data_IF_083474447029
#
_entry.id   IF_083474447029
#
_cell.length_a   1.000
_cell.length_b   1.000
_cell.length_c   1.000
_cell.angle_alpha   90.00
_cell.angle_beta   90.00
_cell.angle_gamma   90.00
#
_symmetry.space_group_name_H-M   'P 1'
#
loop_
_entity.id
_entity.type
_entity.pdbx_description
1 polymer ?
#
# COMPACT_ATOMS: atom_id res chain seq x y z
N UNK A 1 -10.38 -4.83 7.43
CA UNK A 1 -10.37 -3.74 6.27
C UNK A 1 -12.42 -3.31 7.06
N UNK A 2 -12.35 -1.96 6.07
CA UNK A 2 -13.96 -2.17 5.95
C UNK A 2 -14.48 -1.62 4.53
N UNK A 3 -15.85 -1.95 4.03
CA UNK A 3 -16.33 -1.97 2.75
C UNK A 3 -17.17 -0.76 3.36
N UNK A 4 -17.04 0.56 2.24
CA UNK A 4 -18.28 1.30 2.63
C UNK A 4 -19.12 1.60 0.99
N UNK A 5 -19.70 1.68 0.39
CA UNK A 5 -20.43 2.60 -0.25
C UNK A 5 -20.69 4.31 -0.34
N UNK A 6 -20.18 4.77 -1.21
CA UNK A 6 -19.89 6.53 -1.51
C UNK A 6 -21.50 5.95 -2.41
N UNK A 7 -22.27 6.91 -1.77
CA UNK A 7 -23.50 7.94 -3.05
C UNK A 7 -23.16 9.17 -3.26
N UNK A 8 -23.38 9.21 -4.59
CA UNK A 8 -23.49 10.63 -5.33
C UNK A 8 -24.86 10.88 -6.02
N UNK A 9 -26.11 11.12 -5.01
CA UNK A 9 -27.25 11.50 -5.83
C UNK A 9 -27.47 12.88 -6.41
N UNK A 10 -28.03 12.93 -7.82
CA UNK A 10 -27.76 14.18 -8.46
C UNK A 10 -28.91 15.25 -7.71
N UNK A 11 -28.25 16.51 -7.67
CA UNK A 11 -29.11 17.65 -7.51
C UNK A 11 -30.35 17.85 -8.11
N UNK A 12 -30.11 18.02 -9.41
CA UNK A 12 -30.87 18.32 -10.19
C UNK A 12 -30.75 16.60 -11.81
N UNK A 13 -31.63 16.88 -12.68
CA UNK A 13 -31.40 16.01 -13.58
C UNK A 13 -30.11 16.44 -14.01
N UNK A 14 -29.07 15.57 -14.12
CA UNK A 14 -27.95 15.71 -14.89
C UNK A 14 -27.57 14.63 -16.11
N UNK A 15 -27.27 14.86 -17.06
CA UNK A 15 -26.55 13.79 -17.81
C UNK A 15 -25.02 13.00 -17.75
N UNK A 16 -24.98 11.98 -17.55
CA UNK A 16 -23.70 11.87 -17.59
C UNK A 16 -22.69 11.22 -18.22
N UNK A 17 -21.80 12.25 -18.21
CA UNK A 17 -20.65 12.51 -19.24
C UNK A 17 -19.51 12.48 -18.92
N UNK A 18 -18.45 12.90 -19.13
CA UNK A 18 -17.03 13.02 -18.97
C UNK A 18 -16.68 14.27 -18.41
N UNK A 19 -17.62 15.11 -17.93
CA UNK A 19 -17.44 16.63 -17.75
C UNK A 19 -18.30 16.51 -16.21
N UNK A 20 -19.57 16.02 -16.49
CA UNK A 20 -19.95 15.35 -14.78
C UNK A 20 -19.40 14.38 -14.31
N UNK A 21 -18.63 13.26 -14.84
CA UNK A 21 -18.44 12.74 -13.82
C UNK A 21 -16.82 12.33 -13.59
N UNK A 22 -16.22 13.72 -13.97
CA UNK A 22 -14.36 13.70 -13.76
C UNK A 22 -14.41 14.05 -12.70
N UNK A 23 -15.12 14.98 -11.76
CA UNK A 23 -14.91 16.10 -10.58
C UNK A 23 -14.94 13.95 -9.72
N UNK A 24 -15.69 13.24 -9.75
CA UNK A 24 -16.31 11.79 -8.90
C UNK A 24 -15.09 11.31 -9.38
N UNK A 25 -14.59 11.27 -10.17
CA UNK A 25 -13.19 10.51 -10.18
C UNK A 25 -11.86 10.79 -9.77
N UNK A 26 -11.94 12.16 -9.97
CA UNK A 26 -11.11 12.99 -9.31
C UNK A 26 -10.65 12.85 -7.69
N UNK A 27 -12.01 12.85 -7.19
CA UNK A 27 -12.84 13.11 -5.71
C UNK A 27 -11.91 11.61 -5.41
N UNK A 28 -12.20 10.21 -6.17
CA UNK A 28 -11.78 9.22 -5.32
C UNK A 28 -10.15 8.92 -5.62
N UNK A 29 -9.88 9.70 -7.05
CA UNK A 29 -8.44 9.90 -6.86
C UNK A 29 -7.69 10.35 -5.98
N UNK A 30 -8.21 11.15 -5.11
CA UNK A 30 -7.50 11.99 -4.26
C UNK A 30 -8.01 11.27 -3.04
N UNK A 31 -8.91 10.79 -2.99
CA UNK A 31 -8.77 10.17 -1.42
C UNK A 31 -8.03 8.70 -1.43
N UNK A 32 -7.56 8.15 -2.40
CA UNK A 32 -6.63 7.20 -2.60
C UNK A 32 -5.13 7.55 -2.78
N UNK A 33 -5.13 8.20 -3.15
CA UNK A 33 -3.70 9.15 -3.13
C UNK A 33 -3.46 9.64 -1.58
N UNK A 34 -4.17 10.56 -0.90
CA UNK A 34 -4.16 10.69 0.32
C UNK A 34 -4.37 9.63 1.75
N UNK A 35 -4.22 7.95 0.65
CA UNK A 35 -4.51 7.15 1.47
C UNK A 35 -5.84 6.88 2.32
N UNK A 36 -6.79 7.28 1.93
CA UNK A 36 -7.83 7.15 3.12
C UNK A 36 -8.99 5.88 2.30
N UNK A 37 -8.47 5.63 0.79
CA UNK A 37 -9.43 4.46 0.43
C UNK A 37 -8.45 3.41 0.20
N UNK A 38 -8.68 2.20 -0.48
CA UNK A 38 -7.83 1.42 -0.96
C UNK A 38 -7.95 1.93 -2.57
N UNK A 39 -6.80 1.19 -3.70
CA UNK A 39 -7.56 1.81 -5.01
C UNK A 39 -8.46 0.94 -5.44
N UNK A 40 -8.28 0.12 -5.29
CA UNK A 40 -9.88 -0.94 -5.68
C UNK A 40 -10.56 0.07 -5.70
N UNK A 41 -11.79 0.66 -6.22
CA UNK A 41 -13.09 1.18 -6.58
C UNK A 41 -13.56 1.05 -7.45
N UNK A 42 -15.11 1.00 -7.84
CA UNK A 42 -15.47 0.76 -8.61
C UNK A 42 -16.71 1.43 -8.55
N UNK A 43 -16.61 2.56 -10.32
CA UNK A 43 -17.94 3.09 -9.99
C UNK A 43 -19.17 2.92 -11.14
N UNK A 44 -20.31 3.34 -9.68
CA UNK A 44 -21.36 2.46 -10.55
C UNK A 44 -22.81 2.99 -10.85
N UNK A 45 -23.74 2.95 -11.98
CA UNK A 45 -24.69 3.60 -12.17
C UNK A 45 -25.84 2.80 -11.77
N UNK A 46 -26.80 3.64 -11.00
CA UNK A 46 -28.37 2.98 -10.74
C UNK A 46 -28.96 4.21 -11.14
N UNK A 47 -30.18 4.10 -11.17
CA UNK A 47 -31.69 4.80 -11.30
C UNK A 47 -31.54 5.83 -10.50
N UNK A 48 -31.07 5.86 -9.12
CA UNK A 48 -30.85 6.75 -8.02
C UNK A 48 -29.39 7.82 -7.96
N UNK A 49 -28.85 7.36 -9.27
CA UNK A 49 -27.45 7.99 -9.32
C UNK A 49 -26.47 7.52 -9.44
N UNK A 50 -24.99 7.88 -8.97
CA UNK A 50 -24.02 7.00 -8.95
C UNK A 50 -23.32 6.53 -7.77
N UNK A 51 -22.28 5.71 -7.56
CA UNK A 51 -22.22 4.88 -6.19
C UNK A 51 -20.84 4.20 -6.52
N UNK A 52 -20.29 4.36 -5.56
CA UNK A 52 -18.76 3.66 -5.58
C UNK A 52 -18.56 2.97 -4.23
N UNK A 53 -18.14 1.35 -4.35
CA UNK A 53 -17.60 0.46 -3.46
C UNK A 53 -16.59 1.07 -2.93
N UNK A 54 -15.70 0.98 -2.02
CA UNK A 54 -14.60 1.45 -1.40
C UNK A 54 -14.50 0.84 -0.24
N UNK A 55 -12.90 0.64 -0.11
CA UNK A 55 -12.24 -0.31 1.10
C UNK A 55 -11.65 0.70 2.15
N UNK A 56 -12.04 0.95 3.12
CA UNK A 56 -11.63 1.94 4.15
C UNK A 56 -10.25 1.02 4.73
N UNK A 57 -9.23 1.61 5.18
CA UNK A 57 -7.94 1.18 6.18
C UNK A 57 -8.85 1.11 7.78
N UNK A 58 -9.32 2.18 8.47
CA UNK A 58 -10.50 1.78 9.25
C UNK A 58 -11.43 2.96 9.61
N UNK A 59 -12.49 3.04 10.45
CA UNK A 59 -13.19 4.15 10.30
C UNK A 59 -13.56 5.39 10.41
N UNK A 60 -12.15 6.08 10.65
CA UNK A 60 -12.07 7.44 10.84
C UNK A 60 -11.49 8.14 9.21
N UNK A 61 -11.25 6.97 8.27
CA UNK A 61 -10.21 7.64 7.01
C UNK A 61 -11.08 8.56 6.18
N UNK A 62 -12.82 8.26 6.53
CA UNK A 62 -13.54 9.52 5.79
C UNK A 62 -13.61 10.96 6.77
N UNK A 63 -13.33 10.80 7.90
CA UNK A 63 -13.71 11.90 8.74
C UNK A 63 -13.12 12.99 7.80
N UNK A 64 -13.50 14.81 7.93
CA UNK A 64 -13.36 15.85 7.03
C UNK A 64 -11.97 15.98 7.67
N UNK A 65 -11.37 16.04 8.71
CA UNK A 65 -9.93 16.55 9.49
C UNK A 65 -8.53 15.34 8.46
N UNK A 66 -9.04 14.64 8.12
CA UNK A 66 -8.32 13.68 7.58
C UNK A 66 -8.11 14.33 5.82
N UNK A 67 -8.73 14.86 5.30
CA UNK A 67 -8.56 15.44 4.59
C UNK A 67 -7.36 16.64 3.96
N UNK A 68 -6.78 16.34 2.92
CA UNK A 68 -6.17 17.09 2.16
C UNK A 68 -6.74 18.10 1.52
N UNK A 69 -5.49 19.02 0.99
CA UNK A 69 -6.10 19.97 0.28
C UNK A 69 -7.00 20.04 -1.18
N UNK A 70 -6.45 18.84 -1.86
CA UNK A 70 -6.86 18.07 -2.53
C UNK A 70 -8.52 17.16 -2.95
N UNK A 71 -8.63 16.43 -1.95
CA UNK A 71 -9.93 15.88 -0.98
C UNK A 71 -11.29 16.87 -1.43
N UNK A 72 -10.55 18.27 -0.43
CA UNK A 72 -11.33 19.30 0.07
C UNK A 72 -11.56 19.71 -1.54
N UNK A 73 -10.98 20.26 -2.19
CA UNK A 73 -10.75 20.94 -3.69
C UNK A 73 -11.96 19.70 -4.16
N UNK A 74 -11.76 18.68 -4.72
CA UNK A 74 -12.74 17.69 -5.33
C UNK A 74 -14.22 17.33 -4.74
N UNK A 75 -14.07 17.49 -3.85
CA UNK A 75 -15.46 16.98 -2.83
C UNK A 75 -15.73 18.04 -3.65
N UNK A 76 -15.41 19.28 -3.00
CA UNK A 76 -16.27 20.74 -2.63
C UNK A 76 -16.81 20.73 -4.41
N UNK A 77 -16.03 20.32 -5.58
CA UNK A 77 -16.36 20.11 -7.28
C UNK A 77 -17.57 19.14 -7.32
N UNK A 78 -17.43 17.96 -6.99
CA UNK A 78 -18.33 16.49 -6.56
C UNK A 78 -19.92 17.58 -5.78
N UNK A 79 -19.93 18.12 -4.68
CA UNK A 79 -20.97 18.81 -4.15
C UNK A 79 -21.35 19.99 -4.77
N UNK A 80 -20.92 20.58 -5.99
CA UNK A 80 -22.11 21.37 -6.97
C UNK A 80 -23.13 20.52 -7.46
N UNK A 81 -23.18 19.33 -7.67
CA UNK A 81 -23.96 18.51 -8.66
C UNK A 81 -24.46 17.55 -8.16
N UNK A 82 -24.10 17.37 -7.11
CA UNK A 82 -24.36 16.04 -6.08
C UNK A 82 -24.49 16.20 -4.92
N UNK A 83 -25.34 15.14 -4.06
CA UNK A 83 -25.34 15.18 -2.61
C UNK A 83 -24.49 13.99 -2.60
N UNK A 84 -23.50 13.81 -1.57
CA UNK A 84 -22.70 13.00 -1.60
C UNK A 84 -23.16 12.33 0.28
N UNK A 85 -23.13 10.52 0.44
CA UNK A 85 -22.96 10.15 1.43
C UNK A 85 -22.52 9.01 1.34
N UNK A 86 -21.85 8.49 2.77
CA UNK A 86 -21.42 7.86 2.89
C UNK A 86 -21.97 6.41 3.70
N UNK A 87 -21.79 5.01 3.59
CA UNK A 87 -23.04 3.81 4.86
C UNK A 87 -21.71 2.73 4.31
N UNK A 88 -21.76 2.54 5.74
CA UNK A 88 -20.82 0.81 6.09
C UNK A 88 -21.77 -0.32 5.57
N UNK A 89 -20.97 -0.78 5.00
CA UNK A 89 -21.43 -1.99 4.34
C UNK A 89 -21.36 -3.38 4.87
N UNK A 90 -19.68 -3.35 5.96
CA UNK A 90 -19.44 -4.48 6.69
C UNK A 90 -17.97 -4.63 6.46
N UNK A 91 -17.30 -5.51 6.90
CA UNK A 91 -15.99 -5.87 6.91
C UNK A 91 -15.44 -6.40 5.57
N UNK A 92 -14.34 -5.65 4.78
CA UNK A 92 -13.95 -5.94 4.10
C UNK A 92 -13.42 -7.99 4.24
N UNK A 93 -13.55 -8.85 3.65
CA UNK A 93 -13.00 -10.05 3.94
C UNK A 93 -11.76 -10.51 3.27
N UNK A 94 -11.27 -9.49 2.49
CA UNK A 94 -10.04 -9.98 1.12
C UNK A 94 -8.97 -8.85 1.50
N UNK A 95 -9.09 -7.84 3.38
CA UNK A 95 -8.51 -7.06 3.65
C UNK A 95 -8.27 -7.59 5.13
N UNK A 96 -7.08 -7.62 5.93
CA UNK A 96 -6.64 -7.47 7.14
C UNK A 96 -6.80 -6.09 7.81
N UNK A 97 -7.30 -6.32 9.68
CA UNK A 97 -7.31 -4.76 9.85
C UNK A 97 -6.01 -4.15 9.98
N UNK A 98 -6.05 -2.79 9.97
CA UNK A 98 -5.12 -2.03 10.07
C UNK A 98 -4.40 -1.60 11.53
N UNK A 99 -2.99 -1.64 11.50
CA UNK A 99 -2.07 -1.20 12.40
C UNK A 99 -3.52 -0.21 13.34
N UNK A 100 -3.47 -0.54 14.69
CA UNK A 100 -4.17 0.41 15.69
C UNK A 100 -3.19 0.79 17.24
N UNK A 101 -1.98 0.67 16.70
CA UNK A 101 -0.99 1.05 17.53
C UNK A 101 -1.12 2.44 17.71
N UNK A 102 -1.05 3.32 19.09
CA UNK A 102 -0.83 4.67 19.16
C UNK A 102 0.53 5.22 18.68
N UNK A 103 1.37 4.36 19.03
CA UNK A 103 2.98 4.74 19.10
C UNK A 103 4.08 3.70 18.72
N UNK A 104 4.15 3.36 17.10
CA UNK A 104 4.82 2.26 16.45
C UNK A 104 5.98 2.80 17.18
N UNK A 105 6.99 1.86 17.23
CA UNK A 105 8.36 2.27 17.87
C UNK A 105 9.37 1.98 16.14
N UNK A 106 8.57 1.49 15.39
CA UNK A 106 9.52 1.06 13.94
C UNK A 106 8.89 1.07 13.21
N UNK A 107 8.58 1.02 11.94
CA UNK A 107 8.15 1.10 11.00
C UNK A 107 8.83 0.18 9.53
N UNK A 108 8.25 -0.56 9.21
CA UNK A 108 8.81 -0.84 7.80
C UNK A 108 8.40 -0.72 6.39
N UNK A 109 8.53 -0.32 5.23
CA UNK A 109 8.66 -0.29 3.91
C UNK A 109 8.38 -1.48 3.23
N UNK A 110 6.93 -2.60 2.75
CA UNK A 110 7.14 -3.68 2.81
C UNK A 110 5.47 -3.65 1.75
N UNK A 111 5.37 -4.27 0.73
CA UNK A 111 4.63 -4.89 -0.04
C UNK A 111 4.87 -6.38 -0.77
N UNK A 112 3.27 -6.75 -1.25
CA UNK A 112 3.88 -7.87 -2.81
C UNK A 112 2.70 -8.00 -3.76
N UNK A 113 2.85 -8.29 -4.22
CA UNK A 113 2.13 -8.90 -5.45
C UNK A 113 0.70 -8.47 -5.42
N UNK A 114 0.43 -9.69 -3.90
CA UNK A 114 -1.20 -9.24 -3.54
C UNK A 114 -1.54 -8.39 -2.62
N UNK A 115 -1.03 -7.61 -2.10
CA UNK A 115 -1.36 -6.94 -0.69
C UNK A 115 -1.37 -5.71 -1.46
N UNK A 116 -3.04 -5.07 -1.07
CA UNK A 116 -3.69 -3.37 -1.47
C UNK A 116 -3.57 -2.55 -0.81
N UNK A 117 -2.96 -3.22 -0.02
CA UNK A 117 -3.35 -2.17 1.52
C UNK A 117 -1.54 -0.94 1.94
N UNK A 118 -1.67 -0.06 2.68
CA UNK A 118 -0.75 0.85 2.66
C UNK A 118 0.53 0.01 2.81
N UNK A 119 1.82 0.35 1.88
CA UNK A 119 3.04 -0.62 2.12
C UNK A 119 4.05 -0.16 3.07
N UNK A 120 3.15 0.81 4.36
CA UNK A 120 4.22 1.28 5.69
C UNK A 120 3.34 0.22 6.42
N UNK A 121 3.89 -0.45 7.24
CA UNK A 121 3.88 -1.82 8.67
C UNK A 121 3.94 -1.33 9.45
N UNK A 122 3.14 -1.46 10.23
CA UNK A 122 4.24 -1.17 11.82
C UNK A 122 4.86 -2.27 12.35
N UNK A 123 6.37 -2.01 12.72
CA UNK A 123 7.33 -2.40 13.72
C UNK A 123 6.49 -3.65 14.53
N UNK A 124 5.75 -3.15 15.45
CA UNK A 124 5.61 -3.77 16.34
C UNK A 124 4.14 -4.76 16.28
N UNK A 125 3.49 -4.58 15.26
CA UNK A 125 2.36 -5.60 15.42
C UNK A 125 2.08 -6.26 13.67
N UNK A 126 2.83 -5.85 12.71
CA UNK A 126 3.24 -6.25 11.87
C UNK A 126 1.97 -5.46 10.65
N UNK A 127 1.16 -4.89 10.62
CA UNK A 127 0.19 -4.54 10.22
C UNK A 127 0.03 -3.52 9.73
N UNK A 128 -0.69 -3.32 8.31
CA UNK A 128 -0.65 -1.88 7.59
C UNK A 128 -0.97 -1.07 8.46
N UNK A 129 -0.25 0.27 7.96
CA UNK A 129 -0.64 1.34 8.89
C UNK A 129 -1.05 2.36 7.68
N UNK A 130 -2.53 2.99 7.84
CA UNK A 130 -3.08 3.74 6.97
C UNK A 130 -2.29 5.10 6.82
N UNK A 131 -1.99 4.95 5.35
CA UNK A 131 -1.26 6.23 4.82
C UNK A 131 -2.02 7.51 5.27
N UNK A 132 -3.31 7.86 5.35
CA UNK A 132 -3.43 8.93 5.67
C UNK A 132 -3.39 9.91 7.39
N UNK A 133 -2.77 8.64 7.93
CA UNK A 133 -2.24 9.14 9.51
C UNK A 133 -0.45 9.26 9.27
N UNK A 134 -0.08 9.20 8.30
CA UNK A 134 1.36 9.62 8.14
C UNK A 134 1.68 10.89 7.54
N UNK A 135 2.97 12.20 7.93
CA UNK A 135 2.66 12.76 7.36
C UNK A 135 3.34 12.64 5.35
N UNK A 136 2.32 13.43 4.89
CA UNK A 136 3.06 13.45 3.44
C UNK A 136 4.79 13.77 3.44
N UNK A 137 5.80 13.51 2.61
CA UNK A 137 6.83 13.30 2.66
C UNK A 137 7.11 14.00 0.97
N UNK A 138 8.50 13.70 0.66
CA UNK A 138 9.01 13.84 -0.74
C UNK A 138 8.29 15.51 -1.67
N UNK A 139 7.90 16.83 -0.43
CA UNK A 139 7.38 17.44 -0.70
C UNK A 139 5.90 17.47 -1.22
N UNK A 140 5.31 16.44 -1.96
CA UNK A 140 4.02 16.26 -1.77
C UNK A 140 3.12 16.73 -0.96
N UNK A 141 2.22 17.27 -1.49
CA UNK A 141 -0.01 16.69 -0.18
C UNK A 141 -0.38 15.77 -0.67
N UNK A 142 0.44 14.94 -1.26
CA UNK A 142 -0.19 13.72 -1.60
C UNK A 142 0.83 11.62 -1.40
N UNK A 143 0.80 11.51 -1.03
CA UNK A 143 0.97 10.19 -0.74
C UNK A 143 2.18 9.40 -2.12
N UNK A 144 1.46 10.23 -3.26
CA UNK A 144 1.88 9.71 -4.57
C UNK A 144 3.15 8.90 -5.05
N UNK A 145 4.10 9.31 -4.39
CA UNK A 145 5.97 8.62 -4.05
C UNK A 145 5.73 7.21 -3.93
N UNK A 146 5.06 7.28 -2.67
CA UNK A 146 5.19 6.33 -1.58
C UNK A 146 4.12 5.03 -3.12
N UNK A 147 3.05 5.21 -3.76
CA UNK A 147 2.03 4.48 -3.95
C UNK A 147 2.81 4.47 -5.48
N UNK A 148 3.58 5.10 -6.04
CA UNK A 148 3.97 4.86 -7.34
C UNK A 148 5.05 3.63 -6.98
N UNK A 149 6.17 3.64 -6.05
CA UNK A 149 7.17 3.12 -5.49
C UNK A 149 5.94 1.39 -5.39
N UNK A 150 4.98 1.63 -4.67
CA UNK A 150 4.13 0.26 -4.32
C UNK A 150 3.42 -0.57 -5.74
N UNK A 151 3.04 0.49 -6.61
CA UNK A 151 3.02 -0.12 -7.42
C UNK A 151 4.24 -0.47 -8.60
N UNK A 152 5.30 -0.17 -8.87
CA UNK A 152 6.52 -0.48 -9.51
C UNK A 152 7.10 -1.98 -8.71
N UNK A 153 6.98 -2.02 -7.33
CA UNK A 153 7.43 -2.90 -6.75
C UNK A 153 6.46 -4.45 -7.10
N UNK A 154 4.99 -4.20 -7.06
CA UNK A 154 4.15 -4.99 -7.17
C UNK A 154 4.18 -5.53 -8.95
N UNK A 155 4.72 -4.81 -9.48
CA UNK A 155 4.79 -5.23 -10.99
C UNK A 155 5.69 -5.66 -11.41
N UNK A 156 6.76 -5.74 -10.56
CA UNK A 156 7.90 -6.15 -10.44
C UNK A 156 7.62 -8.01 -9.76
N UNK A 157 7.19 -8.06 -9.08
CA UNK A 157 6.91 -9.40 -8.17
C UNK A 157 6.19 -10.07 -9.00
N UNK A 158 5.05 -9.49 -9.76
CA UNK A 158 3.83 -9.83 -10.44
C UNK A 158 5.15 -10.72 -11.73
N UNK A 159 6.23 -10.13 -12.73
CA UNK A 159 6.63 -10.57 -13.48
C UNK A 159 7.65 -11.86 -12.82
N UNK A 160 8.25 -11.49 -11.66
CA UNK A 160 8.87 -12.85 -11.75
C UNK A 160 8.34 -13.64 -11.06
N UNK A 161 6.35 -13.49 -10.28
CA UNK A 161 5.78 -14.44 -10.15
C UNK A 161 5.65 -15.66 -10.96
N UNK A 162 5.51 -14.82 -12.27
CA UNK A 162 5.21 -15.56 -13.46
C UNK A 162 6.20 -15.99 -14.48
N UNK A 163 7.74 -15.74 -13.82
CA UNK A 163 8.94 -16.42 -14.25
C UNK A 163 9.16 -15.82 -15.98
N UNK A 164 8.73 -14.30 -15.25
CA UNK A 164 9.27 -13.19 -16.39
C UNK A 164 9.89 -12.57 -16.16
N UNK A 165 11.43 -12.70 -17.31
CA UNK A 165 12.67 -11.26 -17.05
C UNK A 165 13.03 -11.71 -15.42
N UNK A 166 13.48 -13.17 -14.75
CA UNK A 166 13.58 -13.63 -13.57
C UNK A 166 14.85 -13.17 -13.19
N UNK A 167 16.07 -12.62 -13.99
CA UNK A 167 17.16 -12.32 -13.57
C UNK A 167 16.88 -10.56 -13.30
N UNK A 168 16.49 -10.10 -13.26
CA UNK A 168 16.10 -8.54 -13.60
C UNK A 168 15.04 -8.37 -12.65
N UNK A 169 13.70 -9.20 -12.50
CA UNK A 169 13.21 -8.73 -11.54
C UNK A 169 13.40 -9.30 -10.53
N UNK A 170 14.36 -10.07 -10.52
CA UNK A 170 14.77 -10.64 -8.76
C UNK A 170 15.84 -9.65 -8.60
N UNK A 171 16.61 -9.25 -9.35
CA UNK A 171 17.68 -7.96 -9.15
C UNK A 171 16.96 -6.53 -8.47
N UNK A 172 16.09 -6.86 -9.17
CA UNK A 172 15.25 -5.05 -8.64
C UNK A 172 14.77 -5.21 -7.03
N UNK A 173 14.13 -6.55 -6.49
CA UNK A 173 14.13 -6.91 -5.10
C UNK A 173 14.91 -7.14 -4.42
N UNK A 174 15.93 -7.72 -4.59
CA UNK A 174 16.83 -8.36 -4.04
C UNK A 174 18.28 -7.45 -4.11
N UNK A 175 18.79 -6.66 -4.74
CA UNK A 175 19.91 -5.96 -4.44
C UNK A 175 19.72 -4.80 -4.18
N UNK A 176 20.35 -4.22 -2.78
CA UNK A 176 19.75 -3.00 -2.18
C UNK A 176 20.30 -1.37 -2.86
N UNK A 177 21.31 -2.14 -4.28
CA UNK A 177 21.69 -1.41 -5.05
C UNK A 177 20.81 -1.03 -6.35
N UNK A 178 19.54 -1.64 -6.56
CA UNK A 178 18.84 -1.87 -7.78
C UNK A 178 18.03 -0.25 -7.45
N UNK A 179 17.23 0.31 -8.42
CA UNK A 179 16.91 1.36 -8.73
C UNK A 179 15.64 1.34 -7.85
N UNK A 180 14.99 -0.22 -7.70
CA UNK A 180 13.48 0.17 -6.79
C UNK A 180 13.60 0.07 -5.62
N UNK A 181 15.09 -0.77 -4.85
CA UNK A 181 15.61 -0.30 -3.58
C UNK A 181 15.64 0.46 -3.30
N UNK A 182 16.72 1.53 -4.18
CA UNK A 182 17.18 2.68 -3.92
C UNK A 182 15.71 4.04 -3.39
N UNK A 183 14.97 3.73 -4.70
CA UNK A 183 13.66 4.56 -4.58
C UNK A 183 13.22 4.08 -3.29
N UNK A 184 13.16 2.80 -2.62
CA UNK A 184 11.95 2.42 -1.42
C UNK A 184 13.18 2.85 0.05
N UNK A 185 14.77 2.58 0.05
CA UNK A 185 15.61 3.20 1.04
C UNK A 185 14.83 4.93 1.30
N UNK A 186 14.64 5.57 0.12
CA UNK A 186 14.78 6.96 0.01
C UNK A 186 13.60 7.46 0.64
N UNK A 187 12.56 6.08 0.19
CA UNK A 187 11.71 6.44 1.42
C UNK A 187 11.35 6.70 2.28
N UNK A 188 12.11 5.31 3.01
CA UNK A 188 12.31 5.13 4.37
C UNK A 188 13.05 6.06 4.73
N UNK A 189 13.91 6.70 4.70
CA UNK A 189 14.51 8.21 5.00
C UNK A 189 13.89 9.41 5.10
N UNK A 190 13.39 9.82 3.91
CA UNK A 190 12.31 10.79 4.20
C UNK A 190 10.67 10.45 5.26
N UNK A 191 10.66 9.75 5.55
CA UNK A 191 9.74 9.95 6.81
C UNK A 191 10.27 9.19 8.52
N UNK A 192 11.34 8.41 8.31
CA UNK A 192 12.46 8.69 9.29
C UNK A 192 12.57 10.02 9.72
N UNK A 193 13.14 10.79 8.85
CA UNK A 193 13.45 12.39 9.03
C UNK A 193 12.09 12.90 9.71
N UNK A 194 10.46 12.81 8.80
CA UNK A 194 9.76 13.84 9.30
C UNK A 194 9.18 13.25 10.67
N UNK A 195 9.49 11.66 10.88
CA UNK A 195 8.30 11.07 12.25
C UNK A 195 9.28 10.59 13.27
N UNK A 196 10.59 11.08 12.89
CA UNK A 196 12.11 11.05 14.20
C UNK A 196 12.01 9.29 14.51
N UNK A 197 10.96 8.32 14.19
CA UNK A 197 11.45 6.75 14.54
C UNK A 197 11.74 5.87 13.23
N UNK A 198 12.77 4.81 13.74
CA UNK A 198 13.21 3.97 12.75
C UNK A 198 12.23 3.74 11.98
N UNK A 199 12.57 3.72 10.43
CA UNK A 199 12.03 3.26 9.07
C UNK A 199 12.67 1.81 8.52
N UNK A 200 12.76 1.18 8.09
CA UNK A 200 12.82 0.31 7.95
C UNK A 200 12.35 -0.19 5.95
N UNK A 201 13.45 -0.34 5.08
CA UNK A 201 13.06 -1.14 3.88
C UNK A 201 12.96 -2.51 3.97
N UNK A 202 12.48 -3.58 3.72
CA UNK A 202 12.38 -4.81 3.18
C UNK A 202 12.90 -5.15 1.94
N UNK A 203 14.06 -5.69 2.29
CA UNK A 203 14.44 -6.24 1.27
C UNK A 203 14.17 -7.78 1.06
N UNK A 204 14.06 -8.03 -0.69
CA UNK A 204 13.55 -9.24 -0.80
C UNK A 204 14.82 -10.20 -0.87
N UNK A 205 14.19 -11.66 -0.20
CA UNK A 205 15.26 -12.63 0.19
C UNK A 205 14.62 -13.78 -0.37
N UNK A 206 15.72 -14.50 -1.13
CA UNK A 206 14.83 -16.26 -1.52
C UNK A 206 16.20 -17.02 -0.72
N UNK A 207 15.95 -17.52 0.10
CA UNK A 207 16.95 -17.90 0.57
C UNK A 207 18.23 -18.12 0.57
N UNK A 208 19.05 -17.15 -0.41
CA UNK A 208 20.19 -17.45 -0.90
C UNK A 208 20.65 -16.07 -0.05
N UNK A 209 20.58 -15.63 1.52
CA UNK A 209 20.67 -13.80 1.95
C UNK A 209 21.96 -14.57 2.78
N UNK A 210 23.01 -14.35 2.31
CA UNK A 210 24.22 -14.08 3.32
C UNK A 210 23.64 -13.96 4.60
N UNK A 211 24.16 -14.43 5.90
CA UNK A 211 24.12 -13.93 7.36
C UNK A 211 24.53 -12.64 7.77
N UNK A 212 25.38 -12.08 6.87
CA UNK A 212 25.73 -10.64 6.74
C UNK A 212 24.89 -9.58 6.05
N UNK A 213 24.55 -8.39 6.80
CA UNK A 213 24.13 -7.35 5.82
C UNK A 213 24.80 -7.03 4.88
N UNK A 214 23.55 -7.15 3.50
CA UNK A 214 24.46 -6.73 1.94
C UNK A 214 24.91 -5.41 1.85
N UNK A 215 24.49 -4.48 2.70
CA UNK A 215 25.61 -2.80 2.23
C UNK A 215 26.64 -3.00 3.36
N UNK A 216 26.68 -3.29 4.84
CA UNK A 216 27.87 -3.11 5.96
C UNK A 216 28.55 -4.29 6.24
N UNK A 217 28.37 -5.23 5.49
CA UNK A 217 28.49 -6.54 6.26
C UNK A 217 28.40 -7.09 7.97
N UNK A 218 27.42 -6.21 8.52
CA UNK A 218 27.69 -6.95 9.84
C UNK A 218 26.48 -7.57 9.76
N UNK A 219 26.51 -8.94 11.49
CA UNK A 219 25.82 -9.53 11.65
C UNK A 219 24.25 -8.80 11.69
N UNK A 220 23.46 -9.21 10.70
CA UNK A 220 22.37 -8.69 11.08
C UNK A 220 20.93 -9.50 11.04
N UNK A 221 21.07 -10.98 12.04
CA UNK A 221 20.21 -11.98 12.26
C UNK A 221 19.64 -11.69 13.75
N UNK A 222 18.50 -11.99 13.52
CA UNK A 222 17.56 -11.51 14.99
C UNK A 222 17.61 -13.08 15.35
N UNK A 223 18.24 -12.72 17.19
CA UNK A 223 18.12 -14.24 17.70
C UNK A 223 17.55 -14.14 18.95
N UNK A 224 16.73 -14.80 19.31
CA UNK A 224 15.76 -15.05 20.19
C UNK A 224 14.70 -14.51 20.56
N UNK A 225 13.85 -13.76 19.70
CA UNK A 225 12.64 -13.04 19.88
C UNK A 225 11.98 -13.86 18.56
N UNK A 226 10.89 -13.82 18.87
CA UNK A 226 9.63 -14.04 17.98
C UNK A 226 9.18 -13.07 17.14
N UNK A 227 9.91 -12.28 15.77
CA UNK A 227 10.02 -11.37 15.08
C UNK A 227 9.07 -11.98 14.16
N UNK A 228 8.52 -10.60 13.45
CA UNK A 228 7.81 -11.09 12.04
C UNK A 228 9.22 -10.88 10.72
N UNK A 229 10.05 -10.53 10.76
CA UNK A 229 11.24 -10.62 10.20
C UNK A 229 12.64 -11.39 11.03
N UNK A 230 13.30 -11.83 10.15
CA UNK A 230 14.28 -12.73 10.51
C UNK A 230 15.56 -11.95 10.78
N UNK A 231 16.14 -10.46 9.89
CA UNK A 231 16.54 -10.01 9.51
C UNK A 231 16.51 -8.65 9.68
N UNK A 232 17.55 -7.91 10.83
CA UNK A 232 17.96 -6.30 10.90
C UNK A 232 18.81 -5.77 10.98
N UNK A 233 18.79 -4.64 10.24
CA UNK A 233 20.63 -3.82 9.82
C UNK A 233 20.21 -2.74 10.73
N UNK A 234 20.46 -2.82 11.79
CA UNK A 234 19.68 -0.94 12.28
C UNK A 234 20.60 0.08 11.79
N UNK A 235 22.40 -0.49 11.46
CA UNK A 235 22.70 0.46 10.24
C UNK A 235 22.57 1.05 9.22
N UNK A 236 21.85 0.16 8.45
CA UNK A 236 21.39 0.12 7.02
C UNK A 236 20.64 0.21 6.91
N UNK A 237 19.53 -0.01 8.11
CA UNK A 237 17.84 0.75 7.74
C UNK A 237 17.31 -0.56 6.90
N UNK A 238 17.52 -1.93 6.97
CA UNK A 238 17.00 -3.15 5.90
C UNK A 238 16.89 -4.17 7.05
N UNK A 239 15.26 -4.74 6.50
CA UNK A 239 15.12 -6.14 7.18
C UNK A 239 14.74 -6.95 5.81
N UNK A 240 14.75 -8.29 6.20
CA UNK A 240 14.45 -9.11 5.57
C UNK A 240 14.45 -10.71 6.34
N UNK A 241 13.22 -11.66 5.42
CA UNK A 241 12.79 -12.92 6.03
C UNK A 241 13.78 -14.02 5.47
N UNK A 242 14.18 -14.90 6.37
CA UNK A 242 15.17 -15.97 5.84
C UNK A 242 14.41 -16.29 4.98
N UNK A 243 13.34 -16.72 4.14
CA UNK A 243 13.08 -16.78 2.91
C UNK A 243 11.60 -16.21 2.54
N UNK A 244 11.51 -14.75 2.07
CA UNK A 244 10.49 -13.68 1.82
C UNK A 244 9.29 -14.84 1.69
N UNK A 245 8.18 -14.68 2.53
CA UNK A 245 7.11 -15.26 2.71
C UNK A 245 5.79 -14.86 1.48
N UNK A 246 5.79 -15.16 0.50
CA UNK A 246 4.84 -15.15 -0.53
C UNK A 246 3.86 -15.41 0.98
N UNK A 247 2.54 -14.45 -0.06
CA UNK A 247 1.37 -15.18 0.79
C UNK A 247 1.12 -16.40 0.81
N UNK A 248 0.55 -16.99 1.99
CA UNK A 248 0.35 -18.23 1.72
C UNK A 248 -0.19 -18.61 0.24
N UNK A 249 0.35 -19.14 -0.58
CA UNK A 249 -0.56 -19.92 -1.73
C UNK A 249 -0.85 -21.27 -0.51
N UNK A 250 -2.25 -21.40 -0.43
CA UNK A 250 -2.81 -22.56 -0.05
C UNK A 250 -2.16 -23.94 -1.56
N UNK A 251 -1.42 -24.71 -1.12
CA UNK A 251 -0.80 -26.19 -1.59
C UNK A 251 -1.96 -26.16 -2.54
N UNK A 252 -1.68 -25.57 -3.94
CA UNK A 252 -1.86 -25.91 -5.33
C UNK A 252 -0.42 -26.61 -5.67
N UNK A 253 -0.81 -27.98 -5.64
CA UNK A 253 0.13 -28.57 -6.52
C UNK A 253 0.43 -28.06 -7.67
N UNK A 254 1.76 -27.96 -8.68
CA UNK A 254 1.75 -27.54 -9.47
C UNK A 254 1.16 -28.32 -10.74
N UNK A 255 0.42 -27.60 -11.27
CA UNK A 255 -0.64 -27.84 -12.47
C UNK A 255 -0.13 -28.10 -13.45
N UNK A 256 1.23 -28.57 -13.58
CA UNK A 256 1.99 -28.54 -14.93
C UNK A 256 3.56 -29.39 -14.36
N UNK A 257 3.46 -30.75 -14.16
CA UNK A 257 4.17 -31.29 -14.52
C UNK A 257 3.66 -32.74 -15.53
N UNK A 258 3.18 -32.38 -16.86
CA UNK A 258 3.27 -33.70 -17.94
C UNK A 258 3.26 -33.58 -19.00
N UNK A 259 4.36 -33.32 -19.59
CA UNK A 259 4.42 -33.12 -21.12
C UNK A 259 5.61 -32.89 -21.55
N UNK A 260 6.82 -33.38 -21.73
CA UNK A 260 7.74 -33.35 -22.48
C UNK A 260 7.60 -34.79 -22.61
N UNK A 261 7.08 -34.31 -24.12
CA UNK A 261 7.16 -35.68 -25.25
C UNK A 261 8.09 -34.65 -26.36
#
# INVERSE_FOLDING_TARGET
>A
MNAYKITFTPKTYIDYNDDTIEPIWNYLGCLYKNGQILKNYELVENKDGLWALITLPDGEALKPENNNIYVNKYLAAVKEHFNVSSEFLGRNMNHDESCSCQEPSWYMLYTDWMLSESPIVCGDCGKAVPLYKLPHILQSDEHYGVLGWQAAYKSTDILWTYCLSDRFTFRQMHDPKSQLSMDGISICKAFEEKIGKPFFYYLFNNERTKKMCPICDSDWKIYGEKTFVDYKCETCRLVADKTSKRGVIVNTEPIIKKGRV
#
